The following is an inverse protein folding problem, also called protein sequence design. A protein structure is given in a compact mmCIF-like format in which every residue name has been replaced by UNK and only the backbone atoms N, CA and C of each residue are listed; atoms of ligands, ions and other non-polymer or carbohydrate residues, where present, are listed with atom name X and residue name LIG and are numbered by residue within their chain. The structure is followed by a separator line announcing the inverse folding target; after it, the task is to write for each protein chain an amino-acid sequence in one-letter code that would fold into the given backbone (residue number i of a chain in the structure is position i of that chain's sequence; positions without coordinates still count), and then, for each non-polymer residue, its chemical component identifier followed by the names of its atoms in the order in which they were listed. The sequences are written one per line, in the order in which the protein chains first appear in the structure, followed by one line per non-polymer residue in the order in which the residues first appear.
data_IF_643164131260
#
_entry.id   IF_643164131260
#
_cell.length_a   1.000
_cell.length_b   1.000
_cell.length_c   1.000
_cell.angle_alpha   90.00
_cell.angle_beta   90.00
_cell.angle_gamma   90.00
#
_symmetry.space_group_name_H-M   'P 1'
#
loop_
_entity.id
_entity.type
_entity.pdbx_description
1 polymer ?
#
# COMPACT_ATOMS: atom_id res chain seq x y z
N UNK A 1 -20.14 -8.78 -40.69
CA UNK A 1 -19.47 -7.67 -39.59
C UNK A 1 -18.51 -8.21 -38.23
N UNK A 2 -17.69 -8.01 -38.71
CA UNK A 2 -16.88 -8.38 -37.49
C UNK A 2 -16.25 -7.59 -36.70
N UNK A 3 -16.76 -7.58 -35.27
CA UNK A 3 -16.63 -7.02 -34.18
C UNK A 3 -14.59 -7.04 -34.36
N UNK A 4 -13.98 -5.74 -34.29
CA UNK A 4 -12.78 -6.10 -33.88
C UNK A 4 -12.61 -5.64 -32.61
N UNK A 5 -11.64 -6.96 -31.87
CA UNK A 5 -11.30 -6.52 -29.99
C UNK A 5 -10.25 -5.69 -30.13
N UNK A 6 -10.12 -4.95 -29.94
CA UNK A 6 -8.76 -4.15 -29.67
C UNK A 6 -7.96 -4.86 -29.15
N UNK A 7 -6.78 -5.40 -28.78
CA UNK A 7 -5.83 -5.89 -27.78
C UNK A 7 -5.18 -4.65 -27.56
N UNK A 8 -5.19 -4.51 -26.38
CA UNK A 8 -4.19 -2.97 -25.22
C UNK A 8 -2.54 -3.69 -25.61
N UNK A 9 -1.79 -2.89 -26.10
CA UNK A 9 -0.25 -4.01 -25.81
C UNK A 9 0.43 -3.02 -25.16
N UNK A 10 0.22 -3.51 -23.63
CA UNK A 10 1.04 -2.78 -22.50
C UNK A 10 2.54 -3.00 -22.98
N UNK A 11 2.87 -1.91 -23.05
CA UNK A 11 4.72 -1.43 -23.91
C UNK A 11 5.05 -1.48 -21.86
N UNK A 12 5.82 -2.17 -21.70
CA UNK A 12 6.97 -2.26 -20.72
C UNK A 12 8.21 -1.14 -20.64
N UNK A 13 8.29 -0.17 -19.86
CA UNK A 13 8.89 0.98 -19.58
C UNK A 13 10.40 0.38 -19.39
N UNK A 14 11.48 0.47 -20.89
CA UNK A 14 12.80 -0.17 -20.28
C UNK A 14 13.75 0.71 -19.24
N UNK A 15 13.98 2.31 -18.69
CA UNK A 15 14.34 3.09 -17.83
C UNK A 15 14.69 2.71 -16.47
N UNK A 16 13.92 1.29 -15.98
CA UNK A 16 13.85 1.13 -14.11
C UNK A 16 15.25 0.11 -14.25
N UNK A 17 15.77 -0.82 -15.23
CA UNK A 17 16.40 -1.64 -15.13
C UNK A 17 18.09 -1.00 -15.36
N UNK A 18 18.63 -0.07 -14.45
CA UNK A 18 20.34 -0.22 -14.48
C UNK A 18 20.61 -0.59 -13.24
N UNK A 19 21.11 -1.27 -12.60
CA UNK A 19 21.99 -1.86 -11.30
C UNK A 19 21.46 -2.77 -10.13
N UNK A 20 21.12 -3.72 -10.51
CA UNK A 20 21.14 -4.57 -9.50
C UNK A 20 21.64 -5.94 -9.95
N UNK A 21 22.92 -6.96 -9.20
CA UNK A 21 23.27 -8.17 -9.81
C UNK A 21 22.28 -9.06 -9.88
N UNK A 22 22.41 -9.87 -10.65
CA UNK A 22 21.57 -10.42 -11.30
C UNK A 22 22.07 -11.93 -10.34
N UNK A 23 21.06 -12.26 -9.46
CA UNK A 23 21.69 -13.63 -9.33
C UNK A 23 21.18 -14.68 -9.78
N UNK A 24 22.15 -15.57 -10.42
CA UNK A 24 22.21 -16.84 -10.95
C UNK A 24 21.12 -17.75 -10.59
N UNK A 25 21.05 -18.66 -11.87
CA UNK A 25 20.24 -19.81 -11.65
C UNK A 25 20.82 -21.24 -10.68
N UNK A 26 19.47 -21.50 -9.95
CA UNK A 26 19.88 -22.91 -9.46
C UNK A 26 18.64 -23.51 -9.35
N UNK A 27 19.01 -24.54 -9.40
CA UNK A 27 17.52 -25.75 -10.34
C UNK A 27 16.27 -26.56 -9.37
N UNK A 28 15.51 -26.55 -9.78
CA UNK A 28 14.67 -27.99 -9.82
C UNK A 28 15.30 -28.99 -8.76
N UNK A 29 13.59 -29.57 -8.89
CA UNK A 29 13.55 -30.80 -8.27
C UNK A 29 14.03 -30.85 -6.19
N UNK A 30 12.63 -30.89 -5.65
CA UNK A 30 12.66 -32.10 -4.64
C UNK A 30 10.60 -32.03 -4.38
N UNK A 31 10.49 -33.09 -5.27
CA UNK A 31 9.17 -33.79 -4.29
C UNK A 31 9.38 -34.06 -2.68
N UNK A 32 8.29 -33.53 -1.87
CA UNK A 32 8.47 -33.79 -0.55
C UNK A 32 6.85 -34.70 -0.33
N UNK A 33 7.03 -35.79 0.09
CA UNK A 33 6.27 -36.73 0.63
C UNK A 33 5.67 -35.96 1.66
N UNK A 34 4.14 -36.06 1.74
CA UNK A 34 3.04 -35.78 2.87
C UNK A 34 2.83 -36.98 3.42
N UNK A 35 3.01 -36.92 4.82
CA UNK A 35 2.67 -38.15 5.44
C UNK A 35 1.19 -38.08 5.53
N UNK A 36 0.19 -38.59 5.39
CA UNK A 36 -1.49 -38.79 5.52
C UNK A 36 -1.47 -39.27 7.52
N UNK A 37 -1.47 -38.64 8.53
CA UNK A 37 -2.28 -39.18 9.74
C UNK A 37 -2.20 -37.95 10.85
N UNK A 38 -2.93 -37.47 10.53
CA UNK A 38 -3.47 -36.27 12.25
C UNK A 38 -5.09 -36.88 11.74
N UNK A 39 -5.03 -37.07 13.31
CA UNK A 39 -6.51 -37.68 14.21
C UNK A 39 -7.07 -36.69 14.10
N UNK A 40 -8.65 -36.50 13.22
CA UNK A 40 -9.32 -35.50 13.60
C UNK A 40 -10.11 -35.83 15.13
N UNK A 41 -10.08 -34.89 16.30
CA UNK A 41 -10.88 -34.75 17.01
C UNK A 41 -12.17 -33.52 16.72
N UNK A 42 -13.20 -34.33 16.19
CA UNK A 42 -14.39 -33.16 16.16
C UNK A 42 -14.95 -32.58 17.60
N UNK A 43 -14.65 -31.24 17.19
CA UNK A 43 -15.81 -30.66 18.46
C UNK A 43 -17.22 -30.35 17.63
N UNK A 44 -18.52 -30.61 18.12
CA UNK A 44 -19.72 -30.67 17.55
C UNK A 44 -19.97 -29.50 17.75
N UNK A 45 -20.15 -28.73 16.56
CA UNK A 45 -20.98 -27.63 15.68
C UNK A 45 -21.85 -27.82 15.35
N UNK A 46 -23.19 -27.63 15.87
CA UNK A 46 -24.13 -27.40 15.00
C UNK A 46 -24.66 -26.28 14.63
N UNK A 47 -24.31 -26.17 13.58
CA UNK A 47 -24.66 -25.30 12.27
C UNK A 47 -24.77 -26.12 11.33
N UNK A 48 -25.28 -25.16 9.86
CA UNK A 48 -26.25 -25.86 9.02
C UNK A 48 -25.53 -26.35 7.94
N UNK A 49 -24.75 -28.05 7.59
CA UNK A 49 -24.15 -28.23 6.47
C UNK A 49 -23.85 -27.04 5.23
N UNK A 50 -25.22 -26.59 4.78
CA UNK A 50 -25.40 -25.81 3.58
C UNK A 50 -24.50 -24.84 4.23
N UNK A 51 -23.99 -24.25 4.52
CA UNK A 51 -23.17 -22.56 4.59
C UNK A 51 -21.95 -22.97 5.07
N UNK A 52 -21.45 -24.17 5.77
CA UNK A 52 -20.19 -24.14 5.52
C UNK A 52 -19.41 -25.27 3.99
N UNK A 53 -20.37 -25.94 3.47
CA UNK A 53 -19.74 -26.09 2.11
C UNK A 53 -20.20 -25.36 1.20
N UNK A 54 -21.17 -24.19 1.39
CA UNK A 54 -21.35 -22.74 0.41
C UNK A 54 -19.80 -21.97 0.79
N UNK A 55 -19.34 -21.87 1.69
CA UNK A 55 -18.33 -21.00 2.23
C UNK A 55 -17.06 -21.70 1.59
N UNK A 56 -16.98 -22.84 1.66
CA UNK A 56 -15.83 -23.53 0.85
C UNK A 56 -15.73 -23.55 -0.28
N UNK A 57 -16.75 -23.37 -1.17
CA UNK A 57 -16.62 -23.38 -2.73
C UNK A 57 -16.35 -21.91 -3.39
N UNK A 58 -16.70 -20.78 -2.55
CA UNK A 58 -16.53 -19.75 -2.58
C UNK A 58 -15.01 -19.60 -2.68
N UNK A 59 -13.96 -19.95 -1.22
CA UNK A 59 -12.99 -20.21 -0.95
C UNK A 59 -11.60 -20.43 -2.33
N UNK A 60 -12.37 -21.54 -2.64
CA UNK A 60 -12.21 -22.39 -4.30
C UNK A 60 -11.93 -21.21 -5.27
N UNK A 61 -12.58 -20.82 -5.54
CA UNK A 61 -13.02 -20.17 -6.70
C UNK A 61 -12.10 -18.76 -6.75
N UNK A 62 -11.48 -17.86 -5.42
CA UNK A 62 -11.40 -16.56 -5.39
C UNK A 62 -10.74 -16.23 -6.33
N UNK A 63 -9.94 -15.57 -7.62
CA UNK A 63 -8.98 -15.20 -8.16
C UNK A 63 -8.27 -14.07 -6.94
N UNK A 64 -6.87 -14.72 -6.95
CA UNK A 64 -5.92 -14.06 -6.16
C UNK A 64 -4.80 -13.16 -6.74
N UNK A 65 -4.50 -12.19 -6.05
CA UNK A 65 -3.05 -11.54 -6.80
C UNK A 65 -1.81 -12.33 -5.06
N UNK A 66 -1.23 -12.68 -6.60
CA UNK A 66 0.33 -13.32 -5.31
C UNK A 66 1.16 -12.37 -5.06
N UNK A 67 1.53 -12.36 -3.60
CA UNK A 67 2.63 -11.57 -3.30
C UNK A 67 4.06 -11.35 -4.50
N UNK A 68 4.05 -10.46 -4.92
CA UNK A 68 5.44 -9.89 -6.00
C UNK A 68 6.78 -9.54 -5.13
N UNK A 69 7.04 -9.19 -4.27
CA UNK A 69 7.85 -8.93 -3.67
C UNK A 69 8.50 -10.01 -2.22
N UNK A 70 7.28 -10.76 -1.66
CA UNK A 70 7.79 -11.76 -0.52
C UNK A 70 9.36 -12.60 -0.78
N UNK A 71 10.06 -12.39 0.16
CA UNK A 71 11.37 -12.66 0.42
C UNK A 71 12.54 -11.82 -0.11
N UNK A 72 12.05 -10.45 -0.54
CA UNK A 72 13.13 -9.18 -1.27
C UNK A 72 12.70 -7.96 -0.68
N UNK A 73 11.69 -7.64 -0.64
CA UNK A 73 11.37 -6.10 0.08
C UNK A 73 11.06 -6.67 2.21
N UNK A 74 10.60 -7.62 1.74
CA UNK A 74 10.24 -8.53 3.26
C UNK A 74 10.14 -9.32 2.87
N UNK A 75 10.60 -10.51 4.48
CA UNK A 75 10.74 -11.83 4.52
C UNK A 75 9.41 -12.57 4.21
N UNK A 76 9.67 -13.54 3.09
CA UNK A 76 8.90 -14.61 2.54
C UNK A 76 8.14 -15.29 3.66
N UNK A 77 8.93 -15.56 4.42
CA UNK A 77 8.53 -16.64 5.86
C UNK A 77 7.56 -15.62 6.73
N UNK A 78 6.23 -16.46 7.07
CA UNK A 78 5.49 -15.64 7.69
C UNK A 78 5.74 -15.08 9.56
N UNK A 79 6.46 -15.98 9.68
CA UNK A 79 7.02 -15.68 11.44
C UNK A 79 7.88 -15.31 11.40
N UNK A 80 8.41 -14.68 11.02
CA UNK A 80 9.76 -13.85 10.33
C UNK A 80 8.93 -12.27 10.04
N UNK A 81 8.31 -12.60 9.25
CA UNK A 81 7.87 -11.28 8.52
C UNK A 81 6.98 -10.77 9.76
N UNK A 82 5.66 -11.42 10.37
CA UNK A 82 5.05 -11.17 11.89
C UNK A 82 5.80 -10.19 12.73
N UNK A 83 7.31 -10.99 13.05
CA UNK A 83 7.82 -10.57 14.37
C UNK A 83 8.90 -9.29 14.00
N UNK A 84 9.05 -9.03 12.42
CA UNK A 84 9.72 -7.89 11.76
C UNK A 84 8.77 -7.24 12.28
N UNK A 85 7.73 -6.95 11.83
CA UNK A 85 6.72 -5.98 11.42
C UNK A 85 6.20 -5.44 12.80
N UNK A 86 6.34 -6.26 14.12
CA UNK A 86 6.33 -5.93 15.47
C UNK A 86 7.21 -5.52 15.97
N UNK A 87 8.35 -5.89 15.79
CA UNK A 87 9.33 -5.28 16.11
C UNK A 87 9.52 -3.64 15.80
N UNK A 88 9.07 -3.71 14.66
CA UNK A 88 9.28 -2.32 13.64
C UNK A 88 8.84 -1.25 14.60
N UNK A 89 6.84 -1.80 14.45
CA UNK A 89 6.27 -1.06 15.76
C UNK A 89 6.18 -0.89 16.70
N UNK A 90 7.17 -1.79 17.40
CA UNK A 90 7.70 -1.64 18.87
C UNK A 90 8.64 -0.58 18.51
N UNK A 91 9.19 -0.41 18.23
CA UNK A 91 10.54 0.78 18.11
C UNK A 91 9.61 2.18 18.32
N UNK A 92 8.76 2.39 17.63
CA UNK A 92 8.09 3.68 17.99
C UNK A 92 7.35 3.70 19.24
N UNK A 93 8.04 4.75 19.98
CA UNK A 93 7.38 4.80 21.30
C UNK A 93 6.80 6.24 21.40
N UNK A 94 6.56 7.33 20.37
CA UNK A 94 5.87 8.19 20.68
C UNK A 94 4.44 8.46 20.58
N UNK A 95 3.56 9.15 21.95
CA UNK A 95 2.68 8.58 21.80
C UNK A 95 2.11 9.70 20.63
N UNK A 96 1.24 8.80 19.93
CA UNK A 96 0.21 9.92 18.93
C UNK A 96 -1.17 10.04 19.50
N UNK A 97 -2.02 11.21 19.44
CA UNK A 97 -3.00 12.10 19.58
C UNK A 97 -4.03 11.85 18.39
N UNK A 98 -5.13 11.08 18.59
CA UNK A 98 -6.13 11.12 16.99
C UNK A 98 -6.31 10.60 16.47
N UNK A 99 -7.19 9.71 16.03
CA UNK A 99 -7.74 8.86 15.00
C UNK A 99 -7.54 9.28 13.81
N UNK A 100 -6.44 8.71 12.74
CA UNK A 100 -6.25 8.74 11.61
C UNK A 100 -7.04 8.83 10.54
N UNK A 101 -6.95 10.09 9.84
CA UNK A 101 -8.82 9.62 8.50
C UNK A 101 -7.29 9.05 7.39
N UNK A 102 -6.06 9.84 7.19
CA UNK A 102 -4.91 9.01 6.28
C UNK A 102 -3.61 8.98 7.03
N UNK A 103 -3.21 8.38 6.00
CA UNK A 103 -1.42 8.19 6.16
C UNK A 103 -0.97 8.37 5.09
N UNK A 104 0.77 8.56 4.84
CA UNK A 104 1.09 8.73 4.15
C UNK A 104 2.40 7.72 4.63
N UNK A 105 3.09 6.53 3.46
CA UNK A 105 3.59 5.95 4.15
C UNK A 105 4.86 5.50 3.30
N UNK A 106 6.20 4.80 3.06
CA UNK A 106 6.95 4.69 2.37
C UNK A 106 6.86 3.08 1.99
N UNK A 107 7.54 2.68 0.61
CA UNK A 107 7.44 1.67 0.13
C UNK A 107 8.37 1.15 -0.22
N UNK A 108 9.80 1.33 0.07
CA UNK A 108 10.86 0.70 -0.12
C UNK A 108 11.20 -0.74 0.80
N UNK A 109 12.03 -1.25 0.94
CA UNK A 109 12.27 -3.11 1.61
C UNK A 109 12.40 -2.38 2.78
N UNK A 110 11.59 -3.17 3.68
CA UNK A 110 11.69 -3.15 5.20
C UNK A 110 13.20 -2.48 5.85
N UNK A 111 14.20 -2.94 5.38
CA UNK A 111 15.71 -3.00 5.76
C UNK A 111 16.00 -1.52 5.26
N UNK A 112 15.12 -0.60 4.68
CA UNK A 112 15.29 0.84 4.61
C UNK A 112 14.20 1.41 5.11
N UNK A 113 13.14 1.62 4.59
CA UNK A 113 12.00 2.01 4.92
C UNK A 113 11.19 1.51 6.06
N UNK A 114 11.33 0.55 6.67
CA UNK A 114 10.20 -0.06 7.49
C UNK A 114 10.39 0.89 8.78
N UNK A 115 11.39 1.22 9.78
CA UNK A 115 10.84 2.09 10.37
C UNK A 115 9.97 3.64 10.21
N UNK A 116 10.43 4.03 8.70
CA UNK A 116 9.81 5.17 8.95
C UNK A 116 8.07 4.68 8.61
N UNK A 117 8.29 3.71 8.06
CA UNK A 117 6.55 3.24 7.91
C UNK A 117 5.68 3.05 8.86
N UNK A 118 6.53 2.11 9.71
CA UNK A 118 6.00 2.01 11.02
C UNK A 118 5.50 3.26 12.17
N UNK A 119 6.36 4.32 12.00
CA UNK A 119 5.95 5.46 12.14
C UNK A 119 4.56 5.97 12.26
N UNK A 120 4.20 5.83 10.74
CA UNK A 120 2.89 5.76 10.20
C UNK A 120 1.66 4.97 10.93
N UNK A 121 2.43 4.03 10.48
CA UNK A 121 1.06 2.70 10.62
C UNK A 121 1.09 2.87 12.31
N UNK A 122 2.09 2.85 13.35
CA UNK A 122 1.99 2.92 14.96
C UNK A 122 1.20 3.74 15.34
N UNK A 123 0.51 4.88 14.88
CA UNK A 123 -0.59 5.84 14.66
C UNK A 123 -2.48 5.13 14.82
N UNK A 124 -2.06 3.77 14.58
CA UNK A 124 -3.38 3.13 14.43
C UNK A 124 -3.40 2.10 15.88
N UNK A 125 -2.52 1.96 16.48
CA UNK A 125 -2.93 1.52 17.83
C UNK A 125 -3.71 2.34 18.61
N UNK A 126 -3.99 1.27 19.68
CA UNK A 126 -4.92 1.86 21.12
C UNK A 126 -6.66 2.18 21.12
N UNK A 127 -7.17 2.34 19.71
CA UNK A 127 -8.69 2.92 19.64
C UNK A 127 -9.11 2.31 18.45
N UNK A 128 -8.29 2.36 17.20
CA UNK A 128 -9.02 2.29 16.21
C UNK A 128 -9.04 1.00 15.69
N UNK A 129 -8.31 -0.02 16.30
CA UNK A 129 -8.24 -1.51 15.51
C UNK A 129 -9.45 -1.99 15.28
N UNK A 130 -10.51 -1.81 15.79
CA UNK A 130 -12.03 -2.43 15.54
C UNK A 130 -13.00 -1.71 14.97
N UNK A 131 -12.69 -0.11 14.41
CA UNK A 131 -13.55 0.82 14.10
C UNK A 131 -12.91 0.62 12.58
N UNK A 132 -11.39 0.32 12.13
CA UNK A 132 -11.42 0.52 10.59
C UNK A 132 -11.55 -0.62 9.95
N UNK A 133 -12.21 -1.45 8.85
CA UNK A 133 -13.06 -2.56 8.15
C UNK A 133 -12.30 -2.14 6.70
N UNK A 134 -12.20 -0.77 6.25
CA UNK A 134 -12.26 -0.39 4.72
C UNK A 134 -10.79 0.14 4.57
N UNK A 135 -10.11 0.33 3.71
CA UNK A 135 -8.52 0.88 3.90
C UNK A 135 -8.64 1.15 2.23
N UNK A 136 -8.66 2.54 1.51
CA UNK A 136 -8.02 3.21 0.87
C UNK A 136 -6.73 2.95 0.57
N UNK A 137 -6.23 2.14 -0.50
CA UNK A 137 -4.64 1.96 -1.07
C UNK A 137 -3.98 2.36 -1.60
N UNK A 138 -3.76 3.68 -2.07
CA UNK A 138 -3.34 4.22 -3.28
C UNK A 138 -2.04 4.76 -3.45
N UNK A 139 -1.06 4.30 -4.55
CA UNK A 139 -0.07 4.58 -4.76
C UNK A 139 0.06 4.62 -6.30
N UNK A 140 1.95 4.91 -6.67
CA UNK A 140 2.09 5.19 -8.59
C UNK A 140 2.22 3.63 -8.85
N UNK A 141 2.24 3.56 -9.81
CA UNK A 141 2.28 2.35 -11.16
C UNK A 141 3.83 2.24 -11.68
N UNK A 142 4.84 1.22 -10.92
CA UNK A 142 6.30 1.69 -11.73
C UNK A 142 6.45 0.84 -12.98
N UNK A 143 6.02 -0.64 -12.77
CA UNK A 143 6.59 -1.14 -13.90
C UNK A 143 5.25 -1.21 -14.87
N UNK A 144 4.04 -0.94 -15.30
CA UNK A 144 3.55 -0.71 -15.96
C UNK A 144 2.99 1.23 -16.40
N UNK A 145 2.90 1.35 -17.61
CA UNK A 145 2.51 2.82 -17.94
C UNK A 145 0.38 2.63 -17.45
N UNK A 146 0.10 3.50 -16.67
CA UNK A 146 -1.38 3.28 -16.36
C UNK A 146 -2.02 4.62 -16.82
N UNK A 147 -3.19 4.82 -17.96
CA UNK A 147 -3.66 5.93 -18.29
C UNK A 147 -5.08 6.38 -17.22
N UNK A 148 -4.65 7.20 -16.19
CA UNK A 148 -5.18 7.10 -15.18
C UNK A 148 -5.29 6.53 -14.08
N UNK A 149 -6.42 5.66 -13.40
CA UNK A 149 -6.23 4.48 -11.69
C UNK A 149 -6.63 3.13 -12.43
N UNK A 150 -5.64 2.67 -12.28
CA UNK A 150 -5.94 1.20 -11.99
C UNK A 150 -6.89 0.24 -10.91
N UNK A 151 -7.46 -0.13 -11.04
CA UNK A 151 -8.27 -0.44 -9.69
C UNK A 151 -8.29 -2.31 -10.15
N UNK A 152 -8.15 -3.61 -9.50
CA UNK A 152 -8.27 -4.65 -10.11
C UNK A 152 -9.24 -4.97 -9.85
N UNK A 153 -9.42 -6.48 -10.37
CA UNK A 153 -10.71 -7.24 -10.23
C UNK A 153 -10.44 -8.51 -9.37
N UNK A 154 -9.16 -8.63 -9.16
CA UNK A 154 -9.17 -9.95 -8.36
C UNK A 154 -9.91 -9.05 -6.94
N UNK A 155 -10.09 -11.16 -5.90
CA UNK A 155 -10.81 -10.93 -4.97
C UNK A 155 -10.46 -10.58 -4.01
N UNK A 156 -8.65 -11.34 -4.15
CA UNK A 156 -7.59 -10.99 -2.71
C UNK A 156 -6.86 -10.46 -3.23
N UNK A 157 -5.87 -9.62 -2.20
CA UNK A 157 -4.49 -9.64 -2.21
C UNK A 157 -3.64 -10.45 -1.19
N UNK A 158 -2.74 -11.25 -1.87
CA UNK A 158 -1.83 -12.24 -0.72
C UNK A 158 -0.80 -11.88 -0.30
N UNK A 159 -0.61 -12.16 0.67
CA UNK A 159 0.95 -12.02 1.45
C UNK A 159 1.25 -13.18 2.68
N UNK A 160 2.36 -12.99 2.86
CA UNK A 160 2.92 -14.31 3.62
C UNK A 160 1.48 -14.35 5.24
N UNK A 161 1.07 -13.24 5.71
CA UNK A 161 0.49 -13.24 6.69
C UNK A 161 -1.04 -13.43 6.22
N UNK A 162 -1.05 -13.84 4.87
CA UNK A 162 -2.43 -14.18 4.65
C UNK A 162 -3.36 -13.51 3.48
N UNK A 163 -4.62 -13.74 3.14
CA UNK A 163 -5.40 -12.49 2.54
C UNK A 163 -5.81 -11.73 2.87
N UNK A 164 -5.76 -10.46 2.33
CA UNK A 164 -6.61 -9.39 2.33
C UNK A 164 -7.61 -9.46 1.28
N UNK A 165 -9.33 -9.00 1.70
CA UNK A 165 -10.20 -9.12 0.51
C UNK A 165 -10.36 -7.76 -0.54
N UNK A 166 -10.35 -7.64 -1.33
CA UNK A 166 -10.86 -6.09 -2.49
C UNK A 166 -12.27 -5.84 -1.78
N UNK A 167 -12.38 -4.65 -1.44
CA UNK A 167 -13.79 -4.17 -1.52
C UNK A 167 -14.16 -4.01 -3.01
N UNK A 168 -15.03 -4.80 -3.33
CA UNK A 168 -15.16 -4.79 -4.76
C UNK A 168 -16.49 -3.97 -5.13
N UNK A 169 -17.51 -3.69 -3.90
CA UNK A 169 -18.77 -3.34 -4.07
C UNK A 169 -18.26 -1.50 -3.63
N UNK A 170 -17.15 -1.00 -3.00
CA UNK A 170 -16.49 0.54 -2.89
C UNK A 170 -16.01 0.66 -4.31
N UNK A 171 -15.50 -0.19 -5.12
CA UNK A 171 -14.74 0.05 -6.19
C UNK A 171 -15.73 0.34 -7.70
N UNK A 172 -16.63 -0.52 -7.14
CA UNK A 172 -17.68 -0.49 -8.16
C UNK A 172 -18.84 1.33 -8.24
N UNK A 173 -18.29 1.76 -6.88
CA UNK A 173 -18.71 2.95 -6.94
C UNK A 173 -17.86 4.26 -7.41
N UNK A 174 -16.64 3.85 -8.09
CA UNK A 174 -15.96 4.46 -8.76
C UNK A 174 -15.83 4.26 -10.75
N UNK A 175 -16.13 3.11 -10.85
CA UNK A 175 -16.36 2.43 -12.14
C UNK A 175 -16.70 3.41 -13.45
N UNK A 176 -17.54 4.22 -12.94
CA UNK A 176 -18.02 5.18 -14.11
C UNK A 176 -17.29 6.48 -14.00
N UNK A 177 -15.92 6.57 -13.80
CA UNK A 177 -14.94 7.76 -13.74
C UNK A 177 -14.19 7.37 -14.77
N UNK A 178 -14.19 8.55 -15.83
CA UNK A 178 -13.96 7.75 -17.06
C UNK A 178 -11.72 8.20 -16.94
N UNK A 179 -11.25 8.44 -16.01
CA UNK A 179 -10.25 7.96 -15.55
C UNK A 179 -9.82 6.85 -14.66
N UNK A 180 -10.92 6.09 -14.25
CA UNK A 180 -10.55 4.25 -13.18
C UNK A 180 -10.85 3.57 -14.40
N UNK A 181 -9.57 3.00 -14.46
CA UNK A 181 -9.93 1.68 -15.69
C UNK A 181 -9.85 0.18 -14.73
N UNK A 182 -10.63 -0.88 -14.69
CA UNK A 182 -10.45 -2.22 -14.30
C UNK A 182 -9.36 -3.06 -14.67
N UNK A 183 -8.37 -3.62 -14.14
CA UNK A 183 -6.75 -3.93 -14.50
C UNK A 183 -6.00 -4.69 -13.77
N UNK A 184 -5.89 -5.74 -13.89
CA UNK A 184 -4.86 -6.72 -13.02
C UNK A 184 -3.91 -6.64 -13.28
N UNK A 185 -3.21 -6.75 -14.52
CA UNK A 185 -2.09 -6.36 -15.11
C UNK A 185 -1.07 -5.23 -14.53
N UNK A 186 -1.21 -4.19 -13.89
CA UNK A 186 -0.50 -3.31 -13.45
C UNK A 186 -0.16 -3.86 -11.99
N UNK A 187 -0.88 -4.76 -11.79
CA UNK A 187 -0.90 -4.78 -10.30
C UNK A 187 0.12 -5.74 -9.69
N UNK A 188 0.16 -6.90 -10.71
CA UNK A 188 0.36 -8.44 -10.95
C UNK A 188 2.03 -8.22 -9.85
N UNK A 189 2.99 -7.23 -10.97
CA UNK A 189 4.19 -6.84 -10.46
C UNK A 189 4.60 -5.85 -9.22
N UNK A 190 3.19 -5.16 -9.04
CA UNK A 190 3.63 -3.87 -7.82
C UNK A 190 3.76 -3.90 -6.96
N UNK A 191 5.12 -3.64 -6.60
CA UNK A 191 4.74 -3.69 -4.50
C UNK A 191 4.47 -2.27 -3.91
N UNK A 192 4.68 -0.97 -4.71
CA UNK A 192 3.99 0.33 -3.68
C UNK A 192 3.13 -0.23 -2.64
N UNK A 193 1.95 -1.05 -3.48
CA UNK A 193 0.55 -1.29 -2.52
C UNK A 193 0.76 -2.62 -1.32
N UNK A 194 1.67 -3.57 -1.80
CA UNK A 194 2.16 -4.73 -1.00
C UNK A 194 2.73 -4.40 0.13
N UNK A 195 3.89 -3.59 0.18
CA UNK A 195 4.64 -3.23 1.16
C UNK A 195 3.93 -2.96 2.21
N UNK A 196 2.51 -2.22 2.26
CA UNK A 196 1.78 -1.65 3.41
C UNK A 196 0.75 -2.74 3.88
N UNK A 197 0.61 -3.94 3.14
CA UNK A 197 -0.41 -4.36 3.77
C UNK A 197 -0.10 -5.11 5.14
N UNK A 198 1.54 -6.42 5.12
CA UNK A 198 1.93 -6.63 6.83
C UNK A 198 1.53 -5.60 7.64
N UNK A 199 1.75 -4.43 7.44
CA UNK A 199 1.69 -3.32 8.69
C UNK A 199 -0.25 -3.57 8.87
N UNK A 200 -0.61 -3.37 7.97
CA UNK A 200 -2.23 -2.87 8.39
C UNK A 200 -2.90 -4.68 8.56
N UNK A 201 -2.13 -5.89 8.30
CA UNK A 201 -2.42 -7.10 8.49
C UNK A 201 -2.51 -7.34 10.32
N UNK A 202 -0.84 -6.54 10.59
CA UNK A 202 -0.36 -6.69 12.32
C UNK A 202 -1.51 -5.70 13.44
N UNK A 203 -1.89 -4.93 12.61
CA UNK A 203 -2.62 -3.90 13.11
C UNK A 203 -4.18 -3.98 13.38
N UNK A 204 -4.95 -4.28 12.22
CA UNK A 204 -6.38 -4.17 12.05
C UNK A 204 -7.09 -5.75 11.87
N UNK A 205 -7.82 -6.06 13.19
CA UNK A 205 -8.67 -7.48 13.14
C UNK A 205 -8.79 -7.96 11.58
N UNK A 206 -10.01 -7.15 10.93
CA UNK A 206 -10.44 -7.77 9.77
C UNK A 206 -10.69 -6.77 9.02
N UNK A 207 -10.49 -6.51 7.73
CA UNK A 207 -10.86 -5.29 6.80
C UNK A 207 -10.50 -5.67 5.34
N UNK A 208 -11.15 -4.68 4.18
CA UNK A 208 -10.98 -4.85 2.78
C UNK A 208 -10.18 -3.82 2.83
N UNK A 209 -9.39 -4.07 1.31
CA UNK A 209 -8.52 -2.96 0.81
C UNK A 209 -9.57 -2.74 -0.41
N UNK A 210 -9.36 -0.94 -0.71
CA UNK A 210 -9.30 -0.80 -2.20
C UNK A 210 -7.71 -0.30 -3.09
N UNK A 211 -6.97 -1.33 -3.81
CA UNK A 211 -6.11 -1.17 -3.79
C UNK A 211 -6.44 -0.30 -5.58
N UNK A 212 -5.58 1.16 -5.50
CA UNK A 212 -5.13 1.76 -6.26
C UNK A 212 -3.91 2.29 -6.79
N UNK A 213 -3.89 1.98 -8.47
CA UNK A 213 -2.72 2.25 -8.64
C UNK A 213 -2.68 3.82 -9.82
N UNK A 214 -1.74 4.39 -9.47
CA UNK A 214 -2.14 5.82 -9.91
C UNK A 214 -0.87 6.13 -11.17
N UNK A 215 -1.04 6.37 -12.50
CA UNK A 215 -0.61 6.61 -13.61
C UNK A 215 -0.67 8.06 -14.29
N UNK A 216 -1.03 8.47 -15.50
CA UNK A 216 -1.24 9.45 -15.91
C UNK A 216 -2.70 10.34 -15.70
N UNK A 217 -2.64 11.22 -14.81
CA UNK A 217 -4.03 11.39 -13.98
C UNK A 217 -3.76 12.42 -13.18
N UNK A 218 -4.45 13.77 -13.12
CA UNK A 218 -4.79 14.83 -12.36
C UNK A 218 -4.77 14.40 -10.87
N UNK A 219 -4.25 15.18 -10.04
CA UNK A 219 -4.34 15.19 -8.79
C UNK A 219 -5.90 15.22 -8.41
N UNK A 220 -6.89 16.79 -9.20
CA UNK A 220 -7.91 16.96 -8.90
C UNK A 220 -9.11 15.50 -9.37
N UNK A 221 -8.57 15.05 -10.23
CA UNK A 221 -9.33 13.33 -10.16
C UNK A 221 -9.13 12.42 -9.51
N UNK A 222 -7.71 12.23 -9.01
CA UNK A 222 -7.24 11.39 -7.82
C UNK A 222 -8.36 11.90 -6.38
N UNK A 223 -8.42 13.20 -6.12
CA UNK A 223 -9.47 13.54 -5.16
C UNK A 223 -10.79 13.44 -5.43
N UNK A 224 -11.62 13.10 -6.60
CA UNK A 224 -12.48 12.66 -7.08
C UNK A 224 -12.64 11.37 -6.62
N UNK A 225 -11.75 10.20 -6.77
CA UNK A 225 -11.73 9.16 -6.56
C UNK A 225 -11.87 9.23 -5.02
N UNK A 226 -11.02 9.89 -4.09
CA UNK A 226 -11.16 9.67 -3.14
C UNK A 226 -12.12 10.15 -2.42
N UNK A 227 -12.83 11.42 -2.90
CA UNK A 227 -14.07 12.27 -2.53
C UNK A 227 -15.07 10.58 -2.44
N UNK A 228 -15.39 9.96 -3.44
CA UNK A 228 -16.65 8.82 -3.40
C UNK A 228 -15.88 7.94 -2.02
N UNK A 229 -14.60 7.68 -2.35
CA UNK A 229 -14.19 6.74 -1.22
C UNK A 229 -14.30 6.82 0.19
N UNK A 230 -14.63 8.05 0.52
CA UNK A 230 -13.82 8.87 1.67
C UNK A 230 -14.24 7.84 2.85
N UNK A 231 -15.89 7.61 2.94
CA UNK A 231 -16.68 7.17 4.01
C UNK A 231 -16.34 7.64 5.11
N UNK A 232 -16.58 6.80 6.50
CA UNK A 232 -16.59 7.27 7.55
C UNK A 232 -15.54 7.39 8.34
N UNK A 233 -15.59 6.72 9.59
CA UNK A 233 -14.16 6.29 10.68
C UNK A 233 -14.16 5.16 10.43
N UNK A 234 -14.99 4.62 9.98
CA UNK A 234 -14.12 3.14 9.24
C UNK A 234 -13.12 2.87 8.03
N UNK A 235 -13.19 3.78 7.44
CA UNK A 235 -12.55 4.04 6.49
C UNK A 235 -11.17 5.03 6.76
N UNK A 236 -10.18 4.40 6.64
CA UNK A 236 -8.89 4.72 6.38
C UNK A 236 -8.27 4.85 4.90
N UNK A 237 -7.34 6.27 4.77
CA UNK A 237 -6.55 6.25 3.42
C UNK A 237 -5.31 6.24 3.76
N UNK A 238 -4.83 5.14 2.99
CA UNK A 238 -2.73 5.40 3.12
C UNK A 238 -2.57 5.41 1.89
N UNK A 239 -1.49 6.76 1.48
CA UNK A 239 -0.97 6.81 0.40
C UNK A 239 0.37 6.68 0.40
N UNK A 240 0.70 5.32 -0.50
CA UNK A 240 2.21 5.34 -0.26
C UNK A 240 2.99 5.99 -1.62
N UNK A 241 4.55 6.26 -0.88
CA UNK A 241 4.92 7.40 -1.83
C UNK A 241 6.30 7.27 -1.08
N UNK A 242 7.80 7.02 -1.83
CA UNK A 242 8.76 7.50 -1.35
C UNK A 242 9.46 8.91 -2.29
N UNK A 243 10.23 9.47 -1.45
CA UNK A 243 10.66 10.72 -1.57
C UNK A 243 11.22 10.82 -3.09
N UNK A 244 12.76 11.69 -2.70
CA UNK A 244 13.44 11.78 -3.54
C UNK A 244 14.70 10.97 -3.72
N UNK A 245 15.07 10.48 -5.33
CA UNK A 245 15.65 9.17 -5.59
C UNK A 245 16.55 9.57 -5.70
N UNK A 246 17.65 8.54 -5.93
CA UNK A 246 19.16 8.83 -6.65
C UNK A 246 20.23 9.83 -6.30
N UNK A 247 19.68 10.63 -5.48
CA UNK A 247 20.83 12.01 -4.85
C UNK A 247 21.54 11.58 -3.65
N UNK A 248 22.55 12.42 -3.53
CA UNK A 248 23.74 12.05 -2.27
C UNK A 248 22.86 12.69 -1.11
N UNK A 249 23.04 12.07 -0.11
CA UNK A 249 22.33 12.29 0.85
C UNK A 249 22.08 13.84 1.26
N UNK A 250 22.79 14.66 1.18
CA UNK A 250 22.73 16.13 1.32
C UNK A 250 21.66 16.73 1.02
N UNK A 251 21.94 16.90 -0.50
CA UNK A 251 20.71 17.24 -1.88
C UNK A 251 19.73 16.05 -1.23
N UNK A 252 19.90 14.99 -1.35
CA UNK A 252 18.11 14.25 -0.44
C UNK A 252 17.50 14.92 0.13
N UNK A 253 18.27 15.00 1.31
CA UNK A 253 17.55 15.76 2.61
C UNK A 253 16.83 17.73 2.03
N UNK A 254 17.78 17.94 1.41
CA UNK A 254 17.46 19.52 1.26
C UNK A 254 15.52 19.56 0.48
N UNK A 255 16.26 18.36 -0.92
CA UNK A 255 14.72 18.28 -1.43
C UNK A 255 13.87 17.54 -0.92
N UNK A 256 14.08 16.79 0.38
CA UNK A 256 12.77 15.81 1.42
C UNK A 256 12.25 16.90 2.38
N UNK A 257 12.85 17.67 2.68
CA UNK A 257 12.35 19.16 3.63
C UNK A 257 11.90 19.84 2.96
N UNK A 258 11.94 20.32 1.81
CA UNK A 258 11.24 21.42 0.84
C UNK A 258 10.02 20.36 0.29
N UNK A 259 9.75 19.24 -0.03
CA UNK A 259 8.47 18.03 -0.08
C UNK A 259 8.16 17.87 1.04
N UNK A 260 8.54 18.25 2.43
CA UNK A 260 7.77 17.72 3.61
C UNK A 260 7.11 18.97 4.17
N UNK A 261 7.74 20.44 3.65
CA UNK A 261 7.26 21.56 4.37
C UNK A 261 5.63 22.20 3.39
N UNK A 262 6.26 21.48 1.82
CA UNK A 262 4.71 21.58 1.13
C UNK A 262 3.65 20.59 0.97
N UNK A 263 3.74 19.78 1.76
CA UNK A 263 2.86 18.48 2.34
C UNK A 263 2.07 18.99 3.50
N UNK A 264 2.59 19.80 4.28
CA UNK A 264 2.55 20.25 5.66
C UNK A 264 1.73 21.51 6.00
N UNK A 265 1.86 21.97 4.38
CA UNK A 265 1.28 23.41 4.00
C UNK A 265 -0.04 23.42 2.98
N UNK A 266 -0.27 22.09 2.83
CA UNK A 266 -1.27 21.16 1.75
C UNK A 266 -1.10 21.95 0.20
N UNK A 267 0.79 22.17 -0.29
CA UNK A 267 0.54 22.29 -1.21
C UNK A 267 1.24 21.70 -2.28
N UNK A 268 0.07 21.27 -2.40
CA UNK A 268 -0.14 19.99 -3.65
C UNK A 268 0.27 20.30 -4.97
N UNK A 269 0.66 21.74 -5.68
CA UNK A 269 0.74 21.97 -6.90
C UNK A 269 1.89 22.04 -7.06
N UNK A 270 2.78 22.38 -5.76
CA UNK A 270 4.48 21.63 -5.70
C UNK A 270 5.21 20.74 -5.86
N UNK A 271 4.41 19.92 -6.07
CA UNK A 271 5.04 18.36 -5.39
C UNK A 271 5.11 17.56 -7.41
N UNK A 272 5.88 17.05 -7.42
CA UNK A 272 6.30 16.61 -8.96
C UNK A 272 7.20 15.22 -8.53
N UNK A 273 7.08 14.69 -9.69
CA UNK A 273 7.95 13.45 -9.78
C UNK A 273 9.42 13.10 -9.66
N UNK A 274 10.42 14.58 -9.40
CA UNK A 274 11.39 14.63 -9.08
C UNK A 274 11.10 14.64 -7.52
N UNK A 275 10.42 14.91 -6.68
CA UNK A 275 10.05 15.18 -4.99
C UNK A 275 9.50 13.65 -4.83
N UNK A 276 8.76 13.09 -5.10
CA UNK A 276 8.09 11.98 -4.72
C UNK A 276 7.41 10.84 -6.05
N UNK A 277 7.58 9.62 -6.20
CA UNK A 277 6.89 8.72 -6.82
C UNK A 277 5.35 8.72 -6.56
N UNK A 278 5.03 9.10 -5.79
CA UNK A 278 3.86 8.84 -5.55
C UNK A 278 2.90 10.19 -5.82
N UNK A 279 3.82 11.52 -6.10
CA UNK A 279 3.73 12.68 -6.12
C UNK A 279 1.68 12.88 -6.28
N UNK A 280 1.33 11.97 -7.72
CA UNK A 280 0.01 13.00 -7.82
C UNK A 280 -1.00 11.83 -6.94
N UNK A 281 -0.19 10.81 -6.07
CA UNK A 281 -1.47 10.09 -5.57
C UNK A 281 -1.48 11.20 -3.72
N UNK A 282 -0.18 11.68 -3.42
CA UNK A 282 0.16 12.96 -2.68
C UNK A 282 -0.71 13.83 -2.27
N UNK A 283 -0.64 14.42 -3.87
CA UNK A 283 -1.25 15.78 -4.51
C UNK A 283 -2.58 15.86 -4.62
N UNK A 284 -2.75 14.28 -4.74
CA UNK A 284 -4.61 14.33 -4.68
C UNK A 284 -5.02 14.20 -3.42
N UNK A 285 -4.30 13.08 -2.34
CA UNK A 285 -5.11 13.44 -0.93
C UNK A 285 -4.89 15.14 -0.40
N UNK A 286 -3.97 15.74 -0.76
CA UNK A 286 -3.81 17.06 0.23
C UNK A 286 -4.87 18.05 -0.68
N UNK A 287 -5.19 17.75 -1.87
CA UNK A 287 -6.35 18.58 -2.34
C UNK A 287 -7.79 17.76 -1.54
N UNK A 288 -7.94 16.82 -1.48
CA UNK A 288 -9.00 15.88 -0.39
C UNK A 288 -9.54 16.50 0.87
N UNK A 289 -8.11 16.21 1.39
CA UNK A 289 -7.76 16.92 2.84
C UNK A 289 -7.99 18.02 3.22
N UNK A 290 -8.03 18.99 2.73
CA UNK A 290 -8.31 20.23 2.69
C UNK A 290 -9.43 20.93 2.11
N UNK A 291 -10.08 20.22 1.75
CA UNK A 291 -11.86 20.14 1.93
C UNK A 291 -12.26 19.85 3.14
N UNK A 292 -11.82 19.22 3.86
CA UNK A 292 -12.31 18.11 5.27
C UNK A 292 -11.31 18.79 6.21
N UNK A 293 -10.86 19.97 5.69
CA UNK A 293 -10.00 21.09 6.65
C UNK A 293 -8.82 20.26 7.35
N UNK A 294 -8.25 18.88 7.13
CA UNK A 294 -7.46 17.61 7.32
C UNK A 294 -5.87 18.57 7.30
N UNK A 295 -5.54 18.25 8.75
CA UNK A 295 -3.98 19.08 8.38
C UNK A 295 -2.60 17.59 8.52
N UNK A 296 -1.61 17.56 7.81
CA UNK A 296 -0.54 17.07 7.33
C UNK A 296 0.44 17.01 9.12
N UNK A 297 0.61 16.13 9.31
CA UNK A 297 1.47 16.10 10.82
C UNK A 297 2.17 15.57 10.30
N UNK A 298 3.68 16.04 10.15
CA UNK A 298 4.74 14.79 9.59
C UNK A 298 5.38 13.96 11.25
N UNK A 299 5.33 12.68 11.07
CA UNK A 299 5.73 12.02 11.96
C UNK A 299 7.45 11.26 11.78
N UNK A 300 7.93 11.14 10.75
CA UNK A 300 9.59 10.85 10.08
C UNK A 300 9.67 11.23 9.32
N UNK A 301 11.25 11.64 8.91
CA UNK A 301 11.90 12.21 7.53
C UNK A 301 13.03 11.71 7.60
N UNK A 302 13.83 10.67 6.66
CA UNK A 302 15.13 10.08 6.84
C UNK A 302 15.43 9.57 5.53
N UNK A 303 16.82 9.43 4.94
CA UNK A 303 16.63 8.26 3.50
C UNK A 303 17.80 7.57 4.40
N UNK A 304 17.69 6.75 3.07
CA UNK A 304 18.03 5.17 3.04
C UNK A 304 19.80 5.23 3.42
N UNK A 305 20.38 6.06 3.49
CA UNK A 305 21.76 6.36 3.75
C UNK A 305 21.83 6.79 5.32
N UNK A 306 20.68 6.97 6.04
CA UNK A 306 20.43 6.94 7.82
C UNK A 306 20.32 5.52 8.36
N UNK A 307 19.61 4.64 7.57
CA UNK A 307 19.13 2.87 7.86
C UNK A 307 20.95 2.50 7.28
N UNK A 308 20.37 1.73 5.89
CA UNK A 308 21.13 0.37 5.75
C UNK A 308 21.73 0.73 4.31
N UNK A 309 21.57 1.98 3.45
CA UNK A 309 22.09 2.33 2.28
C UNK A 309 23.66 2.86 2.59
N UNK A 310 24.01 2.97 1.04
CA UNK A 310 25.12 4.12 0.76
C UNK A 310 24.14 5.37 0.95
N UNK A 311 25.43 6.34 1.22
CA UNK A 311 25.30 7.69 1.43
C UNK A 311 25.33 8.51 0.17
N UNK A 312 26.04 7.77 -1.26
CA UNK A 312 26.34 8.35 -2.66
C UNK A 312 25.14 8.64 -3.47
N UNK A 313 23.70 7.47 -3.12
CA UNK A 313 22.75 7.23 -3.90
C UNK A 313 21.69 6.94 -3.06
N UNK A 314 21.14 7.95 -2.61
CA UNK A 314 19.64 7.56 -1.19
C UNK A 314 18.14 7.44 -2.18
N UNK A 315 17.38 6.88 -1.46
CA UNK A 315 15.81 7.45 -1.31
C UNK A 315 15.32 7.69 0.01
N UNK A 316 14.53 9.12 -0.13
CA UNK A 316 14.49 9.76 0.69
C UNK A 316 12.93 8.93 1.29
N UNK A 317 12.53 9.23 2.45
CA UNK A 317 11.35 8.14 3.06
C UNK A 317 11.04 9.53 4.01
N UNK A 318 9.66 9.16 4.03
CA UNK A 318 8.60 10.43 5.28
C UNK A 318 7.53 9.32 5.09
N UNK A 319 6.58 9.76 6.33
CA UNK A 319 5.60 9.09 6.92
C UNK A 319 4.66 10.56 7.69
N UNK A 320 3.37 11.15 6.95
CA UNK A 320 2.71 11.90 7.60
C UNK A 320 1.31 11.15 8.49
N UNK A 321 0.44 11.92 8.82
CA UNK A 321 -0.61 11.41 10.06
C UNK A 321 -1.84 12.82 8.88
N UNK A 322 -2.90 12.20 8.70
CA UNK A 322 -4.30 13.37 8.68
C UNK A 322 -4.42 13.10 9.62
N UNK A 323 -5.44 14.29 10.41
CA UNK A 323 -5.94 14.67 11.57
C UNK A 323 -7.10 15.25 11.08
N UNK A 324 -8.14 15.78 11.68
CA UNK A 324 -9.05 17.27 12.46
C UNK A 324 -8.23 17.60 13.39
N UNK A 325 -7.74 19.05 12.96
CA UNK A 325 -7.16 19.74 14.04
C UNK A 325 -8.04 19.91 15.08
N UNK A 326 -7.66 19.51 16.26
CA UNK A 326 -8.62 19.48 17.35
C UNK A 326 -9.06 21.33 18.02
N UNK A 327 -10.31 21.40 17.74
CA UNK A 327 -11.11 22.58 17.75
C UNK A 327 -10.01 23.53 18.85
N UNK A 328 -9.57 24.31 18.70
CA UNK A 328 -8.49 25.71 19.67
C UNK A 328 -10.10 25.98 20.72
N UNK A 329 -9.43 25.61 21.84
CA UNK A 329 -10.15 25.40 23.09
C UNK A 329 -10.34 27.12 23.52
#
# INVERSE_FOLDING_TARGET
MQLAIARADVALNPAVFHGMPVASEFALNRLIHVPTDLCLRNPVLSGDRATAQQDVIEFENMVIRPPAVAGQFYPGNPDCLQKQVSDLLASITTPIKGIPKALIAPHAGYLYSGVVAAAAFATLRNSVQTAITRVVLIGPAHYARVCGIAAPTVDAFETPLGRVPVDAEALSGIADLPFVIRADAPHSPEHALEVELPFLQTLLSSFQVMPLLVGDVTPQEIAQVLRRLWGGPETLIVVSSDLSHYHDSETARRMDAATAAAIERGDWASLGPNQACGCQAVAGLLVEAGRHGLKARRLSLCNSGDTEGSRDRVVGYGAWLFTQSAPQS
#
